data_IF_844471077313
#
_entry.id   IF_844471077313
#
_cell.length_a   1.000
_cell.length_b   1.000
_cell.length_c   1.000
_cell.angle_alpha   90.00
_cell.angle_beta   90.00
_cell.angle_gamma   90.00
#
_symmetry.space_group_name_H-M   'P 1'
#
loop_
_entity.id
_entity.type
_entity.pdbx_description
1 polymer ?
#
# COMPACT_ATOMS: atom_id res chain seq x y z
N UNK A 1 13.04 -4.27 -2.55
CA UNK A 1 12.49 -5.62 -3.90
C UNK A 1 11.18 -4.91 -3.89
N UNK A 2 10.58 -5.09 -5.28
CA UNK A 2 8.63 -4.91 -4.94
C UNK A 2 8.08 -5.83 -4.84
N UNK A 3 7.02 -5.37 -3.63
CA UNK A 3 6.28 -6.00 -3.17
C UNK A 3 4.88 -5.62 -3.45
N UNK A 4 3.77 -6.31 -3.14
CA UNK A 4 2.14 -5.90 -3.55
C UNK A 4 1.05 -6.63 -2.15
N UNK A 5 0.45 -5.55 -2.50
CA UNK A 5 -0.37 -6.30 -1.46
C UNK A 5 -1.74 -6.66 -1.78
N UNK A 6 -2.25 -7.79 -1.81
CA UNK A 6 -3.37 -8.15 -2.76
C UNK A 6 -4.94 -8.16 -1.38
N UNK A 7 -5.98 -7.24 -1.37
CA UNK A 7 -6.95 -7.55 -0.40
C UNK A 7 -8.08 -8.41 -0.88
N UNK A 8 -8.71 -9.15 -0.30
CA UNK A 8 -9.89 -9.93 -1.11
C UNK A 8 -10.83 -8.91 0.07
N UNK A 9 -12.23 -9.35 -1.15
CA UNK A 9 -13.51 -8.70 -0.47
C UNK A 9 -13.79 -9.73 0.65
N UNK A 10 -14.20 -9.28 2.00
CA UNK A 10 -14.79 -9.67 2.89
C UNK A 10 -15.73 -10.74 2.87
N UNK A 11 -16.00 -11.72 2.97
CA UNK A 11 -17.25 -12.67 3.01
C UNK A 11 -17.53 -13.62 3.79
N UNK A 12 -16.60 -13.24 5.09
CA UNK A 12 -16.60 -14.43 5.70
C UNK A 12 -15.79 -15.76 5.99
N UNK A 13 -14.63 -15.37 5.05
CA UNK A 13 -13.66 -16.21 4.44
C UNK A 13 -12.27 -16.45 5.74
N UNK A 14 -11.60 -16.86 5.90
CA UNK A 14 -10.29 -16.95 6.52
C UNK A 14 -8.95 -16.74 6.25
N UNK A 15 -9.23 -16.19 4.66
CA UNK A 15 -7.93 -15.11 4.20
C UNK A 15 -8.88 -14.36 3.78
N UNK A 16 -7.97 -12.99 4.11
CA UNK A 16 -8.49 -11.87 3.74
C UNK A 16 -7.73 -11.00 2.60
N UNK A 17 -5.89 -11.49 2.47
CA UNK A 17 -5.28 -10.59 2.00
C UNK A 17 -4.09 -11.95 2.13
N UNK A 18 -2.85 -11.33 0.87
CA UNK A 18 -2.04 -11.85 0.26
C UNK A 18 -1.01 -10.95 0.47
N UNK A 19 0.43 -11.14 0.32
CA UNK A 19 1.49 -10.30 0.18
C UNK A 19 2.37 -10.86 -0.58
N UNK A 20 2.91 -10.31 -1.66
CA UNK A 20 3.74 -11.25 -3.28
C UNK A 20 5.02 -10.15 -2.64
N UNK A 21 5.91 -10.95 -2.99
CA UNK A 21 7.04 -10.71 -4.28
C UNK A 21 6.99 -9.93 -5.42
N UNK A 22 8.60 -9.80 -6.10
CA UNK A 22 7.73 -9.41 -7.44
C UNK A 22 7.56 -10.14 -8.90
N UNK A 23 7.98 -11.67 -7.99
CA UNK A 23 7.98 -12.74 -9.02
C UNK A 23 6.67 -13.25 -8.50
N UNK A 24 5.86 -12.36 -7.90
CA UNK A 24 4.52 -12.99 -7.73
C UNK A 24 4.51 -14.50 -6.34
N UNK A 25 4.98 -14.28 -5.67
CA UNK A 25 5.76 -15.65 -4.47
C UNK A 25 4.71 -14.92 -3.64
N UNK A 26 3.39 -15.60 -2.94
CA UNK A 26 3.15 -15.25 -1.76
C UNK A 26 3.97 -15.50 -0.49
N UNK A 27 4.80 -14.40 -0.28
CA UNK A 27 5.33 -13.95 1.00
C UNK A 27 4.99 -14.21 2.27
N UNK A 28 3.59 -13.64 2.48
CA UNK A 28 2.81 -13.48 3.73
C UNK A 28 1.44 -13.43 3.58
N UNK A 29 0.93 -13.90 4.48
CA UNK A 29 -0.74 -13.66 4.30
C UNK A 29 -1.83 -13.33 5.38
N UNK A 30 -2.52 -13.28 5.32
CA UNK A 30 -3.45 -13.26 6.82
C UNK A 30 -4.86 -13.28 6.49
N UNK A 31 -6.00 -13.72 7.79
CA UNK A 31 -5.29 -13.77 8.78
C UNK A 31 -5.21 -15.20 9.17
N UNK A 32 -5.63 -16.00 7.95
CA UNK A 32 -4.96 -17.99 8.60
C UNK A 32 -4.50 -18.04 7.36
N UNK A 33 -3.83 -19.64 7.62
CA UNK A 33 -3.35 -20.18 6.42
C UNK A 33 -2.45 -20.10 5.75
N UNK A 34 -0.95 -19.53 6.49
CA UNK A 34 0.23 -19.35 6.09
C UNK A 34 0.91 -20.02 5.33
N UNK A 35 0.64 -21.47 5.70
CA UNK A 35 1.41 -22.68 5.46
C UNK A 35 0.95 -22.99 4.22
N UNK A 36 -0.32 -23.18 3.81
CA UNK A 36 -0.89 -23.10 2.81
C UNK A 36 -0.84 -22.44 1.29
N UNK A 37 -0.68 -20.73 1.87
CA UNK A 37 -0.60 -19.92 1.08
C UNK A 37 0.59 -19.19 0.99
N UNK A 38 1.76 -19.16 1.47
CA UNK A 38 2.77 -18.64 1.20
C UNK A 38 3.74 -19.45 0.45
N UNK A 39 3.56 -21.08 -0.25
CA UNK A 39 4.22 -21.30 -0.80
C UNK A 39 3.68 -21.42 -2.33
N UNK A 40 2.25 -20.67 -2.91
CA UNK A 40 1.50 -20.18 -4.00
C UNK A 40 2.29 -19.31 -4.90
N UNK A 41 2.50 -19.28 -6.03
CA UNK A 41 2.51 -18.15 -6.83
C UNK A 41 1.84 -17.36 -7.62
N UNK A 42 1.19 -16.16 -7.49
CA UNK A 42 -0.25 -15.68 -7.99
C UNK A 42 0.48 -15.86 -9.84
N UNK A 43 -0.33 -16.01 -10.80
CA UNK A 43 0.28 -16.52 -12.16
C UNK A 43 -0.39 -15.03 -12.64
N UNK A 44 -1.39 -14.53 -12.57
CA UNK A 44 -1.79 -13.40 -13.16
C UNK A 44 -1.89 -11.97 -12.75
N UNK A 45 -0.61 -11.80 -11.66
CA UNK A 45 -0.10 -10.78 -11.05
C UNK A 45 -0.11 -9.39 -11.79
N UNK A 46 0.47 -8.82 -13.00
CA UNK A 46 0.66 -8.23 -13.73
C UNK A 46 -0.48 -7.59 -14.71
N UNK A 47 -1.41 -7.91 -14.19
CA UNK A 47 -3.20 -8.03 -15.06
C UNK A 47 -4.13 -7.77 -13.67
N UNK A 48 -3.27 -8.06 -12.90
CA UNK A 48 -4.64 -8.11 -11.69
C UNK A 48 -5.48 -6.57 -11.43
N UNK A 49 -6.96 -6.76 -10.77
CA UNK A 49 -6.97 -5.63 -10.67
C UNK A 49 -8.10 -6.15 -10.05
N UNK A 50 -8.83 -5.14 -9.15
CA UNK A 50 -10.18 -4.62 -7.94
C UNK A 50 -11.18 -5.22 -9.28
N UNK A 51 -11.72 -6.32 -8.17
CA UNK A 51 -13.15 -7.03 -8.70
C UNK A 51 -12.54 -8.76 -9.34
N UNK A 52 -11.80 -8.83 -9.86
CA UNK A 52 -10.95 -9.37 -10.53
C UNK A 52 -10.75 -11.45 -9.52
N UNK A 53 -10.73 -11.87 -10.00
CA UNK A 53 -10.00 -13.19 -9.73
C UNK A 53 -8.67 -13.56 -9.58
N UNK A 54 -7.62 -13.97 -8.60
CA UNK A 54 -6.58 -14.13 -7.91
C UNK A 54 -6.17 -15.14 -8.76
N UNK A 55 -5.43 -15.80 -9.99
CA UNK A 55 -5.17 -17.33 -10.15
C UNK A 55 -3.55 -17.04 -9.43
N UNK A 56 -3.46 -18.74 -8.95
CA UNK A 56 -2.11 -19.08 -8.21
C UNK A 56 -1.73 -20.62 -9.16
N UNK A 57 -0.70 -21.43 -8.68
CA UNK A 57 0.20 -21.65 -9.14
C UNK A 57 1.39 -22.36 -8.70
N UNK A 58 2.24 -23.48 -8.27
CA UNK A 58 3.24 -23.64 -7.53
C UNK A 58 2.52 -25.25 -7.48
N UNK A 59 2.56 -25.28 -6.05
CA UNK A 59 2.18 -26.70 -4.96
C UNK A 59 0.70 -26.88 -5.74
N UNK A 60 -0.24 -26.46 -6.53
CA UNK A 60 -1.53 -26.84 -7.02
C UNK A 60 -1.48 -25.13 -8.08
N UNK A 61 -2.48 -25.58 -8.45
CA UNK A 61 -2.81 -24.85 -9.02
C UNK A 61 -5.01 -24.11 -9.15
N UNK A 62 -5.06 -23.18 -8.87
CA UNK A 62 -6.48 -22.85 -9.34
C UNK A 62 -6.83 -21.48 -8.93
N UNK A 63 -7.87 -21.02 -8.48
CA UNK A 63 -7.86 -19.50 -8.27
C UNK A 63 -8.44 -19.01 -7.00
N UNK A 64 -8.36 -18.15 -6.38
CA UNK A 64 -9.66 -17.39 -5.17
C UNK A 64 -10.36 -17.46 -5.69
N UNK A 65 -11.77 -17.55 -5.07
CA UNK A 65 -13.19 -17.49 -5.21
C UNK A 65 -13.43 -16.04 -5.38
N UNK A 66 -12.69 -15.78 -4.13
CA UNK A 66 -12.89 -14.07 -3.64
C UNK A 66 -12.33 -13.24 -4.47
N UNK A 67 -13.33 -12.19 -4.85
CA UNK A 67 -12.91 -10.90 -5.63
C UNK A 67 -11.52 -10.38 -5.32
N UNK A 68 -11.08 -9.58 -5.61
CA UNK A 68 -9.96 -8.61 -5.12
C UNK A 68 -10.96 -7.33 -4.85
N UNK A 69 -10.43 -6.80 -3.79
CA UNK A 69 -10.65 -5.54 -3.17
C UNK A 69 -9.72 -4.35 -3.69
N UNK A 70 -8.54 -4.33 -3.04
CA UNK A 70 -7.27 -3.60 -3.21
C UNK A 70 -6.61 -4.37 -4.07
N UNK A 71 -5.51 -3.87 -4.77
CA UNK A 71 -3.97 -4.41 -5.07
C UNK A 71 -3.39 -3.08 -5.10
N UNK A 72 -1.89 -2.92 -4.43
CA UNK A 72 -1.45 -1.98 -3.89
C UNK A 72 -0.09 -2.44 -3.28
N UNK A 73 0.82 -1.75 -4.56
CA UNK A 73 2.53 -1.83 -4.68
C UNK A 73 2.30 -1.47 -3.17
N UNK A 74 3.76 -1.70 -2.43
CA UNK A 74 3.79 -1.45 -1.00
C UNK A 74 5.81 -1.61 -1.37
N UNK A 75 6.22 -0.13 -1.58
CA UNK A 75 6.75 0.71 -2.01
C UNK A 75 6.86 1.84 -0.95
N UNK A 76 8.17 2.47 -0.74
CA UNK A 76 8.11 3.68 -0.20
C UNK A 76 7.65 5.08 -0.78
N UNK A 77 6.85 5.48 -0.95
CA UNK A 77 6.55 6.96 -1.64
C UNK A 77 7.13 8.29 -0.66
N UNK A 78 7.92 9.14 -1.65
CA UNK A 78 7.95 10.49 -1.41
C UNK A 78 7.57 11.49 -2.22
N UNK A 79 6.81 11.89 -1.12
CA UNK A 79 5.55 13.24 -1.41
C UNK A 79 5.71 14.79 -0.74
N UNK A 80 5.20 15.64 -1.30
CA UNK A 80 5.18 17.14 -0.36
C UNK A 80 4.07 17.22 0.16
N UNK A 81 3.85 18.29 0.99
CA UNK A 81 2.55 18.60 1.81
C UNK A 81 2.85 20.06 1.81
N UNK A 82 1.91 20.74 1.63
CA UNK A 82 1.21 21.94 1.00
C UNK A 82 0.52 22.92 2.32
N UNK A 83 0.85 23.89 2.77
CA UNK A 83 0.34 25.03 3.56
C UNK A 83 -0.85 26.18 2.61
N UNK A 84 -1.67 25.80 1.80
CA UNK A 84 -2.46 26.73 1.31
C UNK A 84 -3.37 27.81 2.28
N UNK A 85 -3.57 27.37 3.28
CA UNK A 85 -3.99 27.87 4.08
C UNK A 85 -3.85 27.40 5.58
N UNK A 86 -5.00 27.67 6.77
CA UNK A 86 -4.19 26.95 7.88
C UNK A 86 -4.39 25.54 8.23
N UNK A 87 -4.97 24.71 6.91
CA UNK A 87 -4.37 23.36 6.96
C UNK A 87 -3.50 22.97 6.29
N UNK A 88 -1.98 21.81 6.60
CA UNK A 88 -1.30 20.93 5.83
C UNK A 88 -2.04 20.23 4.90
N UNK A 89 -1.22 20.32 3.47
CA UNK A 89 -2.38 19.12 2.90
C UNK A 89 -1.21 18.40 1.94
N UNK A 90 -1.20 17.21 2.08
CA UNK A 90 -0.55 16.16 1.18
C UNK A 90 -0.53 16.92 -0.46
N UNK A 91 0.39 16.19 -1.17
CA UNK A 91 -0.06 15.85 -2.78
C UNK A 91 -0.97 14.84 -2.51
N UNK A 92 -1.53 14.74 -3.38
CA UNK A 92 -2.34 13.65 -4.07
C UNK A 92 -1.87 12.31 -4.72
N UNK A 93 -1.84 11.62 -3.78
CA UNK A 93 -1.29 9.71 -4.76
C UNK A 93 -1.73 9.45 -4.62
N UNK A 94 -2.27 8.81 -6.57
CA UNK A 94 -3.16 7.74 -6.39
C UNK A 94 -4.54 7.33 -6.12
N UNK A 95 -4.97 8.93 -6.65
CA UNK A 95 -6.38 9.39 -6.16
C UNK A 95 -6.79 9.78 -4.50
N UNK A 96 -5.71 9.43 -3.81
CA UNK A 96 -6.07 9.36 -2.38
C UNK A 96 -4.84 11.08 -1.92
N UNK A 97 -5.80 11.66 -0.75
CA UNK A 97 -5.25 12.60 -0.34
C UNK A 97 -5.36 12.84 1.28
N UNK A 98 -4.75 13.32 2.15
CA UNK A 98 -5.32 13.95 3.17
C UNK A 98 -4.88 15.38 4.01
N UNK A 99 -5.67 15.70 4.99
CA UNK A 99 -5.45 16.96 5.35
C UNK A 99 -5.32 17.19 6.78
N UNK A 100 -4.86 17.88 7.69
CA UNK A 100 -5.14 18.26 9.05
C UNK A 100 -4.25 19.69 9.37
N UNK A 101 -5.16 20.02 10.22
CA UNK A 101 -4.64 21.75 10.89
C UNK A 101 -3.73 21.60 11.98
N UNK A 102 -3.47 20.24 12.52
CA UNK A 102 -2.35 19.95 13.81
C UNK A 102 -1.07 19.86 13.71
N UNK A 103 -0.50 19.30 12.43
CA UNK A 103 0.61 19.23 11.80
C UNK A 103 0.92 18.33 10.49
N UNK A 104 1.92 18.65 10.01
CA UNK A 104 2.10 18.10 8.22
C UNK A 104 2.40 16.83 8.31
N UNK A 105 2.91 16.46 9.84
CA UNK A 105 3.25 14.70 10.16
C UNK A 105 2.12 13.90 10.25
N UNK A 106 0.56 14.49 10.52
CA UNK A 106 -0.25 13.81 10.98
C UNK A 106 -1.16 13.70 9.84
N UNK A 107 -1.16 14.62 8.44
CA UNK A 107 -1.49 14.75 7.50
C UNK A 107 -0.93 13.21 6.66
N UNK A 108 0.50 13.32 6.69
CA UNK A 108 1.04 11.80 6.46
C UNK A 108 0.83 11.25 6.28
N UNK A 109 0.39 11.01 7.76
CA UNK A 109 -0.01 9.49 8.48
C UNK A 109 -1.05 9.40 8.02
N UNK A 110 -2.00 10.13 8.16
CA UNK A 110 -3.64 10.34 7.61
C UNK A 110 -3.77 9.65 6.00
N UNK A 111 -2.47 9.93 5.46
CA UNK A 111 -1.89 9.46 3.81
C UNK A 111 -1.71 7.92 3.54
N UNK A 112 -0.65 7.63 4.74
CA UNK A 112 -0.12 6.52 4.79
C UNK A 112 -1.03 5.27 5.14
N UNK A 113 -1.80 5.63 5.76
CA UNK A 113 -2.92 4.47 6.33
C UNK A 113 -3.92 4.53 5.33
N UNK A 114 -4.28 5.78 4.67
CA UNK A 114 -5.32 5.14 3.35
C UNK A 114 -4.31 4.32 2.10
N UNK A 115 -2.94 4.55 1.78
CA UNK A 115 -2.16 4.52 0.85
C UNK A 115 -2.03 2.79 1.06
N UNK A 116 -1.74 2.71 2.19
CA UNK A 116 -0.94 0.88 2.49
C UNK A 116 -1.88 0.06 3.60
N UNK A 117 -2.86 0.65 3.94
CA UNK A 117 -3.75 -0.06 4.89
C UNK A 117 -3.05 -0.57 6.04
N UNK A 118 -3.32 -1.65 6.43
CA UNK A 118 -2.89 -2.51 7.17
C UNK A 118 -1.59 -2.77 7.18
N UNK A 119 -0.97 -2.31 6.06
CA UNK A 119 0.68 -2.62 5.88
C UNK A 119 1.57 -1.13 5.99
N UNK A 120 0.59 0.16 6.70
CA UNK A 120 1.42 1.31 6.53
C UNK A 120 2.41 1.32 8.16
N UNK A 121 3.37 1.36 8.17
CA UNK A 121 4.61 1.50 8.96
C UNK A 121 4.73 2.61 9.62
N UNK A 122 5.39 3.73 8.92
CA UNK A 122 5.48 5.32 9.22
C UNK A 122 5.87 6.25 8.40
N UNK A 123 6.33 7.55 8.40
CA UNK A 123 6.31 8.44 7.66
C UNK A 123 7.81 9.19 8.19
N UNK A 124 8.81 8.84 7.42
CA UNK A 124 10.11 10.28 8.00
C UNK A 124 9.95 11.36 6.99
N UNK A 125 10.64 12.54 7.66
CA UNK A 125 10.82 13.66 6.98
C UNK A 125 11.97 13.85 6.24
N UNK A 126 11.96 14.55 5.08
CA UNK A 126 12.82 14.18 4.25
C UNK A 126 13.43 15.81 4.15
N UNK A 127 14.58 16.19 3.77
CA UNK A 127 15.44 17.68 3.70
C UNK A 127 14.60 17.80 2.85
N UNK A 128 14.58 19.75 3.19
CA UNK A 128 13.98 20.85 1.83
C UNK A 128 14.66 20.91 0.58
N UNK A 129 14.27 21.19 -0.49
CA UNK A 129 15.25 21.13 -1.36
C UNK A 129 15.21 22.42 -2.22
N UNK A 130 16.21 22.60 -3.04
CA UNK A 130 16.07 24.16 -3.60
C UNK A 130 14.60 24.42 -4.53
N UNK A 131 13.81 25.66 -4.46
CA UNK A 131 12.86 26.17 -4.75
C UNK A 131 11.67 25.40 -4.16
N UNK A 132 11.69 24.89 -3.10
CA UNK A 132 10.43 24.27 -2.56
C UNK A 132 9.72 25.58 -1.90
N UNK A 133 10.43 26.46 -1.31
CA UNK A 133 9.44 27.71 -0.71
C UNK A 133 9.00 27.92 -2.23
N UNK A 134 9.65 29.11 -3.27
CA UNK A 134 8.76 29.33 -4.68
C UNK A 134 7.75 28.74 -5.02
N UNK A 135 7.69 26.94 -4.63
CA UNK A 135 6.72 26.20 -5.04
C UNK A 135 5.58 25.76 -4.44
N UNK A 136 5.72 26.86 -3.14
CA UNK A 136 4.72 26.97 -1.92
C UNK A 136 4.85 24.83 -1.37
N UNK A 137 5.99 24.12 -1.36
CA UNK A 137 6.61 23.29 -0.75
C UNK A 137 6.27 23.51 0.66
N UNK A 138 5.80 22.71 1.49
CA UNK A 138 5.90 23.14 2.99
C UNK A 138 7.01 22.29 3.59
N UNK A 139 6.99 21.06 3.45
CA UNK A 139 7.81 19.81 3.97
C UNK A 139 7.20 18.86 2.87
N UNK A 140 8.95 18.04 3.24
CA UNK A 140 8.78 16.53 1.99
C UNK A 140 8.70 15.67 3.15
N UNK A 141 8.66 14.53 2.70
CA UNK A 141 8.26 12.96 3.60
C UNK A 141 7.98 11.94 2.89
N UNK A 142 8.72 10.37 3.23
CA UNK A 142 8.86 9.59 2.60
C UNK A 142 8.03 8.60 3.36
N UNK A 143 6.52 8.17 2.91
CA UNK A 143 5.88 7.01 3.37
C UNK A 143 6.52 5.66 3.62
N UNK A 144 6.01 4.84 4.01
CA UNK A 144 7.19 3.74 4.54
C UNK A 144 5.93 2.88 4.79
N UNK A 145 5.81 1.81 3.78
CA UNK A 145 4.94 0.29 4.12
C UNK A 145 5.32 -0.77 5.19
N UNK A 146 5.55 -1.50 6.27
CA UNK A 146 5.80 -2.31 6.61
C UNK A 146 6.76 -3.07 5.78
N UNK A 147 7.82 -3.44 6.88
CA UNK A 147 8.96 -4.94 6.16
C UNK A 147 7.91 -6.39 6.41
N UNK A 148 8.14 -6.94 5.59
CA UNK A 148 7.97 -8.22 5.67
C UNK A 148 8.91 -9.11 6.76
N UNK A 149 8.91 -9.82 7.81
CA UNK A 149 9.93 -10.47 8.69
C UNK A 149 10.82 -11.54 7.58
#
# INVERSE_FOLDING_TARGET
MARTLIEFQDHGQDLLWWITDEAGKVIDCGPYQADLWCRMTVTNLAALKVGAAVEYGGHGSGSIKYPVAHVIQLAPIDIVVRRPSDAYMTATVKGKRASCTSSDREAVLNLGRKLFLGQFEDAERLPGQPGDHESGVYSRWRIMPKEVP
#
